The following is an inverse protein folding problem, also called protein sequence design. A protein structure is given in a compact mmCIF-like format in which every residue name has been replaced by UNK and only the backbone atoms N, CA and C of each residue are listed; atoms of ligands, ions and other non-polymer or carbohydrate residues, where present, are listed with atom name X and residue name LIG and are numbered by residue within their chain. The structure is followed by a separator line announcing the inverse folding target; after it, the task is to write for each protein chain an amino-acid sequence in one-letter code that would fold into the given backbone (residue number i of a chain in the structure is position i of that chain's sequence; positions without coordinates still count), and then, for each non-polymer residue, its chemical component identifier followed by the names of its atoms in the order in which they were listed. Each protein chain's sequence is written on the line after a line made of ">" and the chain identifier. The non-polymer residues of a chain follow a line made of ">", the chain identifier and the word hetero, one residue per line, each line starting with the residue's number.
data_IF_841085204968
#
_entry.id   IF_841085204968
#
_cell.length_a   1.000
_cell.length_b   1.000
_cell.length_c   1.000
_cell.angle_alpha   90.00
_cell.angle_beta   90.00
_cell.angle_gamma   90.00
#
_symmetry.space_group_name_H-M   'P 1'
#
loop_
_entity.id
_entity.type
_entity.pdbx_description
1 polymer ?
#
# COMPACT_ATOMS: atom_id res chain seq x y z
N UNK A 1 7.52 25.67 13.08
CA UNK A 1 6.83 25.33 11.35
C UNK A 1 6.29 23.62 11.96
N UNK A 2 6.62 22.67 11.80
CA UNK A 2 6.53 21.16 12.06
C UNK A 2 5.62 21.21 13.47
N UNK A 3 6.04 21.99 14.37
CA UNK A 3 4.99 21.71 15.17
C UNK A 3 3.70 21.87 15.04
N UNK A 4 3.27 23.61 13.53
CA UNK A 4 2.18 23.78 14.34
C UNK A 4 1.39 23.16 13.04
N UNK A 5 1.68 22.53 12.40
CA UNK A 5 1.60 21.05 10.72
C UNK A 5 1.40 20.06 11.95
N UNK A 6 1.92 19.24 12.64
CA UNK A 6 1.47 18.65 13.36
C UNK A 6 0.69 18.60 14.46
N UNK A 7 0.37 19.64 14.97
CA UNK A 7 -1.11 20.15 15.69
C UNK A 7 -2.24 20.39 14.92
N UNK A 8 -2.12 20.75 13.71
CA UNK A 8 -3.42 20.85 12.77
C UNK A 8 -3.59 19.46 12.33
N UNK A 9 -2.69 18.14 11.74
CA UNK A 9 -2.63 16.94 11.28
C UNK A 9 -3.24 15.90 12.13
N UNK A 10 -2.69 15.92 13.59
CA UNK A 10 -2.56 15.21 14.36
C UNK A 10 -3.97 15.17 15.91
N UNK A 11 -4.16 16.12 16.45
CA UNK A 11 -4.36 16.67 16.92
C UNK A 11 -3.90 16.00 18.67
N UNK A 12 -2.72 15.94 18.49
CA UNK A 12 -1.78 15.39 19.05
C UNK A 12 -0.97 16.78 19.81
N UNK A 13 -0.80 16.72 21.27
CA UNK A 13 -0.04 17.73 21.85
C UNK A 13 1.15 17.68 22.00
N UNK A 14 1.94 18.57 21.09
CA UNK A 14 3.44 18.34 21.34
C UNK A 14 3.82 19.13 22.20
N UNK A 15 5.08 18.83 23.14
CA UNK A 15 5.71 19.74 24.37
C UNK A 15 7.29 19.69 23.72
N UNK A 16 8.10 20.35 24.25
CA UNK A 16 9.23 20.99 24.10
C UNK A 16 9.95 20.53 25.66
N UNK A 17 10.61 20.07 25.84
CA UNK A 17 10.66 19.50 27.24
C UNK A 17 12.18 18.69 27.06
N UNK A 18 13.10 18.62 28.24
CA UNK A 18 13.57 17.26 28.66
C UNK A 18 13.44 16.14 28.43
N UNK A 19 13.83 15.55 27.58
CA UNK A 19 13.17 14.43 27.33
C UNK A 19 13.32 13.03 28.77
N UNK A 20 12.23 12.55 29.36
CA UNK A 20 12.25 10.91 30.17
C UNK A 20 12.56 9.60 29.32
N UNK A 21 12.74 8.95 30.24
CA UNK A 21 12.52 7.73 29.88
C UNK A 21 11.08 7.38 29.81
N UNK A 22 11.17 6.29 28.34
CA UNK A 22 10.00 6.15 27.65
C UNK A 22 9.08 7.19 27.12
N UNK A 23 9.54 8.13 27.14
CA UNK A 23 8.99 9.40 25.84
C UNK A 23 9.51 8.57 24.64
N UNK A 24 8.18 9.57 24.16
CA UNK A 24 8.14 9.46 22.29
C UNK A 24 8.70 10.68 21.63
N UNK A 25 9.75 10.66 20.97
CA UNK A 25 10.40 12.23 20.68
C UNK A 25 10.04 11.95 18.81
N UNK A 26 9.80 13.16 18.77
CA UNK A 26 10.19 13.47 16.82
C UNK A 26 11.50 14.56 16.99
N UNK A 27 12.71 13.86 16.67
CA UNK A 27 14.04 14.38 16.64
C UNK A 27 13.87 14.87 15.08
N UNK A 28 14.25 16.41 14.68
CA UNK A 28 14.50 16.75 13.50
C UNK A 28 16.05 16.63 13.32
N UNK A 29 16.20 16.47 12.33
CA UNK A 29 17.93 16.34 11.79
C UNK A 29 17.95 16.71 10.27
N UNK A 30 19.41 16.83 9.56
CA UNK A 30 19.84 16.67 8.60
C UNK A 30 19.64 15.46 7.52
N UNK A 31 20.45 15.52 6.43
CA UNK A 31 20.77 14.29 5.43
C UNK A 31 22.24 14.25 5.63
N UNK A 32 22.90 12.77 5.29
CA UNK A 32 24.05 12.73 5.84
C UNK A 32 25.41 13.90 5.63
N UNK A 33 24.74 14.38 4.32
CA UNK A 33 25.77 15.25 3.70
C UNK A 33 26.16 16.63 4.71
N UNK A 34 25.43 16.93 4.98
CA UNK A 34 25.09 18.16 5.91
C UNK A 34 25.60 17.91 7.31
N UNK A 35 26.05 16.92 7.62
CA UNK A 35 26.78 16.15 9.17
C UNK A 35 28.51 15.98 8.41
N UNK A 36 28.64 15.88 7.07
CA UNK A 36 30.19 16.18 6.83
C UNK A 36 30.71 17.06 6.80
N UNK A 37 30.43 18.34 6.89
CA UNK A 37 30.44 19.83 7.27
C UNK A 37 30.47 20.02 8.61
N UNK A 38 29.15 19.81 9.05
CA UNK A 38 28.87 20.06 11.05
C UNK A 38 28.83 18.76 11.44
N UNK A 39 29.77 18.03 12.00
CA UNK A 39 30.20 16.91 12.64
C UNK A 39 29.33 16.71 14.17
N UNK A 40 29.39 17.89 14.43
CA UNK A 40 29.39 18.63 16.06
C UNK A 40 27.90 18.84 15.95
N UNK A 41 27.12 19.10 14.93
CA UNK A 41 25.82 19.39 14.80
C UNK A 41 25.06 17.96 14.67
N UNK A 42 25.78 16.81 14.65
CA UNK A 42 24.75 15.30 14.44
C UNK A 42 24.08 14.89 15.79
N UNK A 43 22.92 15.31 15.29
CA UNK A 43 21.81 15.13 16.35
C UNK A 43 21.02 13.70 16.30
N UNK A 44 21.04 13.42 15.19
CA UNK A 44 21.26 11.66 15.30
C UNK A 44 21.84 11.03 15.92
N UNK A 45 23.52 11.11 16.16
CA UNK A 45 23.64 10.11 17.32
C UNK A 45 23.88 10.89 18.50
N UNK A 46 22.97 11.63 18.60
CA UNK A 46 23.11 12.66 20.30
C UNK A 46 21.48 12.07 20.80
N UNK A 47 21.18 11.12 20.27
CA UNK A 47 19.64 10.41 20.34
C UNK A 47 19.84 9.69 22.09
N UNK A 48 19.14 10.48 22.88
CA UNK A 48 18.32 9.56 24.59
C UNK A 48 18.11 8.22 23.89
N UNK A 49 18.93 7.18 24.12
CA UNK A 49 18.70 5.70 23.85
C UNK A 49 17.25 5.22 24.68
N UNK A 50 17.02 5.83 25.54
CA UNK A 50 16.00 5.51 26.88
C UNK A 50 15.05 6.00 26.68
N UNK A 51 14.65 6.54 25.64
CA UNK A 51 13.66 7.18 24.89
C UNK A 51 13.50 6.64 23.61
N UNK A 52 12.21 6.83 22.65
CA UNK A 52 11.01 6.10 21.56
C UNK A 52 11.52 7.27 20.66
N UNK A 53 12.52 7.14 19.67
CA UNK A 53 12.52 8.16 18.74
C UNK A 53 12.59 7.89 17.34
N UNK A 54 11.76 8.71 16.99
CA UNK A 54 11.78 9.07 15.30
C UNK A 54 12.27 10.21 14.94
N UNK A 55 13.21 9.92 14.01
CA UNK A 55 13.99 10.66 12.76
C UNK A 55 12.98 11.33 11.91
N UNK A 56 12.91 13.10 11.75
CA UNK A 56 12.52 13.62 10.48
C UNK A 56 13.61 14.43 10.08
N UNK A 57 13.50 14.07 9.05
CA UNK A 57 14.59 15.01 7.64
C UNK A 57 14.20 16.66 7.45
N UNK A 58 15.04 17.58 7.17
CA UNK A 58 14.39 18.85 7.05
C UNK A 58 14.03 18.74 5.55
N UNK A 59 15.40 17.89 4.61
CA UNK A 59 15.14 18.41 3.48
C UNK A 59 14.31 17.16 2.93
N UNK A 60 13.59 16.29 3.39
CA UNK A 60 12.53 15.48 3.13
C UNK A 60 11.10 15.88 2.95
N UNK A 61 10.96 16.99 4.14
CA UNK A 61 9.85 17.41 4.81
C UNK A 61 9.68 19.03 4.74
N UNK A 62 9.79 19.33 2.87
CA UNK A 62 8.96 20.47 2.85
C UNK A 62 8.15 21.03 3.39
N UNK A 63 8.45 21.45 4.96
CA UNK A 63 7.07 22.02 5.91
C UNK A 63 6.22 23.49 4.86
N UNK A 64 5.80 23.31 3.81
CA UNK A 64 5.23 24.57 2.92
C UNK A 64 3.96 25.01 3.34
N UNK A 65 3.27 23.44 3.96
CA UNK A 65 1.79 23.39 4.43
C UNK A 65 1.15 23.53 2.53
N UNK A 66 2.02 23.38 1.44
CA UNK A 66 1.00 23.76 0.39
C UNK A 66 1.73 22.47 -0.55
N UNK A 67 0.83 21.83 -1.33
CA UNK A 67 1.51 21.25 -2.35
C UNK A 67 1.98 21.63 -4.14
N UNK A 68 2.75 20.85 -4.73
CA UNK A 68 3.16 21.53 -5.70
C UNK A 68 2.35 22.39 -7.05
N UNK A 69 0.80 22.69 -6.64
CA UNK A 69 0.00 24.21 -7.10
C UNK A 69 -0.26 24.68 -6.10
N UNK A 70 0.18 25.09 -4.99
CA UNK A 70 0.35 26.66 -4.58
C UNK A 70 -1.40 26.55 -3.49
N UNK A 71 -1.96 25.25 -3.18
CA UNK A 71 -3.25 25.14 -2.60
C UNK A 71 -2.55 23.92 -1.42
N UNK A 72 -3.13 24.71 -0.47
CA UNK A 72 -3.08 23.65 1.15
C UNK A 72 -3.32 22.34 1.20
N UNK A 73 -2.86 21.24 1.26
CA UNK A 73 -2.89 19.90 1.10
C UNK A 73 -3.78 19.94 2.82
N UNK A 74 -4.87 18.98 2.45
CA UNK A 74 -5.46 18.17 3.30
C UNK A 74 -4.84 17.61 4.77
N UNK A 75 -4.03 17.00 3.86
CA UNK A 75 -3.13 15.91 5.06
C UNK A 75 -1.80 15.75 4.55
N UNK A 76 -0.62 15.73 4.59
CA UNK A 76 0.99 16.20 4.36
C UNK A 76 1.17 14.26 4.75
N UNK A 77 1.27 13.25 3.63
CA UNK A 77 1.57 12.17 3.58
C UNK A 77 2.70 11.47 4.30
N UNK A 78 3.82 12.46 4.16
CA UNK A 78 5.08 12.04 4.97
C UNK A 78 4.91 11.90 6.14
N UNK A 79 4.34 13.44 6.76
CA UNK A 79 4.06 13.75 8.33
C UNK A 79 3.29 12.38 9.12
N UNK A 80 1.92 11.96 8.08
CA UNK A 80 1.00 10.99 8.28
C UNK A 80 2.18 9.29 8.90
N UNK A 81 2.85 9.40 7.69
CA UNK A 81 3.79 8.13 7.61
C UNK A 81 4.83 8.06 9.28
N UNK A 82 5.17 9.43 9.52
CA UNK A 82 5.93 9.54 10.82
C UNK A 82 4.98 9.17 12.20
N UNK A 83 4.17 10.16 11.76
CA UNK A 83 2.84 9.75 13.11
C UNK A 83 2.72 8.10 13.20
N UNK A 84 2.65 7.06 11.86
CA UNK A 84 2.48 6.09 11.85
C UNK A 84 3.45 4.82 12.65
N UNK A 85 4.61 5.07 12.14
CA UNK A 85 6.06 4.87 12.79
C UNK A 85 6.32 5.00 14.14
N UNK A 86 6.36 6.46 14.74
CA UNK A 86 6.35 6.63 15.95
C UNK A 86 5.38 5.44 16.92
N UNK A 87 3.75 5.68 16.62
CA UNK A 87 3.13 5.11 16.88
C UNK A 87 3.03 3.33 16.81
N UNK A 88 3.72 3.17 16.29
CA UNK A 88 4.06 1.43 16.25
C UNK A 88 5.23 1.54 17.60
N UNK A 89 6.73 2.00 17.37
CA UNK A 89 7.65 2.05 17.90
C UNK A 89 7.39 2.52 19.67
N UNK A 90 5.90 3.36 19.68
CA UNK A 90 5.36 3.30 21.35
C UNK A 90 4.96 1.94 21.64
N UNK A 91 3.77 1.14 20.70
CA UNK A 91 2.97 0.17 21.12
C UNK A 91 4.47 -1.19 21.45
N UNK A 92 5.40 -1.34 20.62
CA UNK A 92 6.49 -2.01 20.46
C UNK A 92 7.25 -1.90 22.12
N UNK A 93 7.13 -0.67 22.26
CA UNK A 93 8.08 -0.24 23.85
C UNK A 93 7.20 -0.78 24.81
N UNK A 94 5.92 -0.29 24.64
CA UNK A 94 4.97 -0.43 26.07
C UNK A 94 4.28 -2.29 26.34
N UNK A 95 4.76 -3.08 25.16
CA UNK A 95 4.56 -4.32 24.78
C UNK A 95 3.26 -4.76 24.70
N UNK A 96 2.03 -3.60 24.10
CA UNK A 96 1.15 -3.81 23.94
C UNK A 96 0.45 -2.93 22.56
N UNK A 97 0.01 -4.08 21.59
CA UNK A 97 -1.09 -3.20 20.43
C UNK A 97 -1.98 -2.16 20.80
N UNK A 98 -1.89 -0.94 20.38
CA UNK A 98 -2.80 -0.07 20.28
C UNK A 98 -3.55 0.27 19.17
N UNK A 99 -1.97 0.66 18.18
CA UNK A 99 -2.85 1.03 16.90
C UNK A 99 -3.78 -0.03 15.90
N UNK A 100 -3.82 -1.01 16.31
CA UNK A 100 -5.13 -1.85 15.86
C UNK A 100 -5.68 -2.84 16.96
N UNK A 101 -7.15 -2.69 16.63
CA UNK A 101 -7.92 -3.26 17.79
C UNK A 101 -7.71 -4.88 17.30
N UNK A 102 -6.66 -5.50 17.92
CA UNK A 102 -6.44 -7.28 17.72
C UNK A 102 -7.33 -8.14 18.27
N UNK A 103 -8.39 -7.52 19.60
CA UNK A 103 -9.46 -8.45 19.76
C UNK A 103 -10.77 -9.03 18.98
N UNK A 104 -10.67 -7.54 17.90
CA UNK A 104 -11.64 -7.95 16.93
C UNK A 104 -11.45 -9.44 15.43
N UNK A 105 -10.07 -9.53 15.42
CA UNK A 105 -10.08 -10.90 14.58
C UNK A 105 -10.21 -12.12 15.63
N UNK A 106 -10.81 -12.02 16.66
CA UNK A 106 -10.85 -13.59 17.18
C UNK A 106 -10.31 -14.36 17.38
N UNK A 107 -8.92 -14.02 17.79
CA UNK A 107 -7.74 -14.93 17.93
C UNK A 107 -8.08 -15.64 19.49
N UNK A 108 -8.17 -16.49 19.82
CA UNK A 108 -8.23 -17.28 21.36
C UNK A 108 -7.38 -17.54 21.69
N UNK A 109 -6.28 -18.05 20.80
CA UNK A 109 -5.01 -18.46 21.22
C UNK A 109 -3.69 -17.44 20.27
N UNK A 110 -2.40 -17.45 21.05
CA UNK A 110 -1.63 -16.60 20.93
C UNK A 110 -1.07 -16.96 19.07
N UNK A 111 -1.07 -15.89 18.47
CA UNK A 111 -0.25 -16.04 17.18
C UNK A 111 1.23 -15.56 17.31
N UNK A 112 1.92 -16.19 16.44
CA UNK A 112 3.31 -16.20 16.61
C UNK A 112 4.06 -15.67 14.86
N UNK A 113 4.46 -14.95 15.14
CA UNK A 113 5.15 -14.24 13.91
C UNK A 113 6.76 -14.54 13.98
N UNK A 114 7.43 -15.18 12.78
CA UNK A 114 8.64 -15.38 13.47
C UNK A 114 9.38 -14.91 11.80
N UNK A 115 11.30 -13.87 11.58
CA UNK A 115 11.72 -14.24 10.94
C UNK A 115 13.08 -14.38 11.12
N UNK A 116 13.21 -14.99 10.13
CA UNK A 116 15.24 -15.48 10.46
C UNK A 116 16.11 -14.14 9.61
N UNK A 117 17.11 -14.09 9.88
CA UNK A 117 17.94 -13.31 9.48
C UNK A 117 19.54 -14.25 9.16
N UNK A 118 20.31 -14.09 7.77
CA UNK A 118 21.06 -14.86 7.23
C UNK A 118 22.25 -13.76 6.76
N UNK A 119 23.15 -14.18 7.10
CA UNK A 119 24.74 -13.03 6.53
C UNK A 119 25.37 -13.45 5.44
N UNK A 120 24.49 -12.86 4.00
CA UNK A 120 25.33 -13.94 2.86
C UNK A 120 26.88 -12.75 2.42
N UNK A 121 26.99 -12.05 3.48
CA UNK A 121 29.01 -11.56 3.24
C UNK A 121 29.76 -12.78 4.36
N UNK A 122 28.66 -13.28 5.24
CA UNK A 122 29.77 -13.82 6.23
C UNK A 122 29.04 -15.27 6.87
N UNK A 123 28.94 -15.69 5.73
CA UNK A 123 28.56 -17.13 6.09
C UNK A 123 28.84 -18.21 7.14
N UNK A 124 29.87 -17.44 8.27
CA UNK A 124 30.30 -18.04 9.40
C UNK A 124 29.45 -17.72 10.73
N UNK A 125 28.31 -16.63 10.72
CA UNK A 125 27.54 -16.26 11.29
C UNK A 125 26.66 -16.96 11.68
N UNK A 126 25.66 -17.53 13.00
CA UNK A 126 24.41 -18.05 12.96
C UNK A 126 23.43 -17.51 12.52
N UNK A 127 22.57 -18.26 11.94
CA UNK A 127 21.49 -17.79 11.51
C UNK A 127 20.72 -17.33 13.22
N UNK A 128 19.81 -15.47 12.78
CA UNK A 128 19.30 -14.92 13.86
C UNK A 128 18.02 -15.48 13.84
N UNK A 129 17.45 -15.53 14.81
CA UNK A 129 15.86 -16.11 14.48
C UNK A 129 15.30 -14.81 15.35
N UNK A 130 14.15 -13.53 15.16
CA UNK A 130 13.20 -12.86 15.73
C UNK A 130 12.02 -13.36 15.79
N UNK A 131 11.09 -13.49 16.66
CA UNK A 131 9.72 -13.88 17.01
C UNK A 131 8.87 -12.92 18.02
N UNK A 132 7.80 -13.03 17.12
CA UNK A 132 6.59 -11.75 17.83
C UNK A 132 5.58 -12.84 18.16
N UNK A 133 5.16 -12.81 19.78
CA UNK A 133 3.89 -13.61 19.96
C UNK A 133 3.30 -12.55 20.56
N UNK A 134 1.86 -12.19 19.74
CA UNK A 134 0.77 -11.62 20.14
C UNK A 134 -0.30 -11.88 20.83
N UNK A 135 -0.45 -11.56 22.31
CA UNK A 135 -1.87 -12.48 22.88
C UNK A 135 -3.23 -11.85 22.18
N UNK A 136 -4.27 -12.50 22.72
CA UNK A 136 -5.23 -12.26 22.62
C UNK A 136 -5.89 -10.78 22.96
N UNK A 137 -5.38 -10.50 23.93
CA UNK A 137 -5.45 -8.84 24.72
C UNK A 137 -4.74 -7.87 23.81
N UNK A 138 -3.85 -8.39 22.68
CA UNK A 138 -2.59 -7.57 21.86
C UNK A 138 -1.25 -7.66 22.98
N UNK A 139 -1.37 -8.21 23.73
CA UNK A 139 -0.01 -7.93 24.31
C UNK A 139 0.82 -8.77 23.60
N UNK A 140 2.44 -7.98 23.39
CA UNK A 140 3.36 -8.11 22.72
C UNK A 140 4.90 -8.50 23.60
N UNK A 141 4.63 -10.28 23.02
CA UNK A 141 6.19 -10.75 23.27
C UNK A 141 7.37 -11.10 22.09
N UNK A 142 8.52 -10.67 22.36
CA UNK A 142 9.59 -10.54 21.76
C UNK A 142 10.60 -11.48 22.29
N UNK A 143 11.06 -11.88 21.28
CA UNK A 143 12.57 -13.28 21.88
C UNK A 143 13.31 -12.97 20.44
N UNK A 144 14.70 -13.22 21.15
CA UNK A 144 15.66 -13.57 19.64
C UNK A 144 16.75 -14.42 20.11
N UNK A 145 17.05 -15.46 19.14
CA UNK A 145 18.23 -16.54 19.55
C UNK A 145 19.04 -16.35 17.94
N UNK A 146 20.10 -16.84 18.35
CA UNK A 146 20.99 -17.90 17.40
C UNK A 146 20.73 -19.11 17.05
N UNK A 147 20.68 -19.71 15.87
CA UNK A 147 20.65 -20.90 15.46
C UNK A 147 21.53 -21.49 16.43
N UNK A 148 21.46 -22.69 16.80
CA UNK A 148 22.15 -23.47 17.94
C UNK A 148 22.17 -25.18 17.28
N UNK A 149 23.31 -25.85 17.10
CA UNK A 149 23.64 -27.36 17.08
C UNK A 149 22.07 -27.94 17.23
N UNK A 150 21.71 -27.71 18.46
CA UNK A 150 20.41 -28.33 19.11
C UNK A 150 19.55 -27.11 19.75
N UNK A 151 18.77 -26.95 19.36
CA UNK A 151 17.79 -26.00 19.80
C UNK A 151 16.78 -26.40 20.86
N UNK A 152 16.58 -25.65 22.03
CA UNK A 152 16.51 -25.56 23.21
C UNK A 152 15.20 -25.91 23.21
N UNK A 153 14.42 -26.29 22.18
CA UNK A 153 13.01 -26.57 22.64
C UNK A 153 12.50 -26.95 21.08
N UNK A 154 11.49 -27.87 21.49
CA UNK A 154 10.60 -28.41 19.86
C UNK A 154 10.08 -27.48 18.66
N UNK A 155 9.60 -26.41 19.40
CA UNK A 155 8.98 -24.99 19.05
C UNK A 155 10.41 -24.22 18.05
N UNK A 156 11.52 -24.19 18.66
CA UNK A 156 12.74 -23.81 18.10
C UNK A 156 13.13 -24.43 17.12
N UNK A 157 13.25 -26.05 17.00
CA UNK A 157 13.48 -26.78 15.75
C UNK A 157 12.56 -27.23 14.71
N UNK A 158 11.12 -27.19 15.34
CA UNK A 158 10.24 -26.75 13.56
C UNK A 158 10.73 -25.54 13.02
N UNK A 159 10.90 -24.38 14.09
CA UNK A 159 11.42 -22.82 13.32
C UNK A 159 12.31 -23.18 12.18
N UNK A 160 13.02 -23.61 12.53
CA UNK A 160 14.51 -23.59 12.13
C UNK A 160 14.27 -24.47 10.87
N UNK A 161 13.84 -25.65 11.19
CA UNK A 161 13.40 -26.54 9.69
C UNK A 161 12.19 -25.71 8.88
N UNK A 162 11.61 -25.30 9.18
CA UNK A 162 10.46 -24.46 8.34
C UNK A 162 11.35 -23.76 7.72
N UNK A 163 12.79 -22.58 7.84
CA UNK A 163 13.56 -22.25 7.01
C UNK A 163 14.52 -22.73 6.16
N UNK A 164 14.56 -23.92 6.49
CA UNK A 164 15.10 -24.93 5.44
C UNK A 164 14.89 -25.42 3.90
N UNK A 165 15.04 -25.40 3.13
CA UNK A 165 15.09 -26.14 2.15
C UNK A 165 15.28 -27.47 2.17
N UNK A 166 14.69 -28.82 1.08
CA UNK A 166 14.15 -29.50 1.39
C UNK A 166 16.31 -30.55 1.38
N UNK A 167 16.93 -29.29 1.26
CA UNK A 167 18.30 -30.32 1.19
C UNK A 167 19.39 -29.64 2.35
N UNK A 168 18.74 -28.96 3.26
CA UNK A 168 19.58 -28.41 4.92
C UNK A 168 19.90 -27.33 4.58
N UNK A 169 19.38 -26.50 3.69
CA UNK A 169 20.11 -25.04 3.25
C UNK A 169 18.81 -24.00 3.62
N UNK A 170 19.39 -23.23 4.14
CA UNK A 170 18.91 -21.81 4.70
C UNK A 170 17.82 -21.33 3.33
N UNK A 171 16.46 -21.19 3.27
CA UNK A 171 15.62 -20.85 1.83
C UNK A 171 15.37 -19.31 2.14
N UNK A 172 16.14 -18.69 0.93
CA UNK A 172 16.13 -16.95 1.33
C UNK A 172 14.69 -16.49 0.67
N UNK A 173 13.78 -17.53 0.03
CA UNK A 173 12.47 -17.24 -0.26
C UNK A 173 11.60 -17.13 0.59
N UNK A 174 11.88 -17.68 1.98
CA UNK A 174 11.12 -17.56 2.76
C UNK A 174 11.06 -15.79 3.39
N UNK A 175 9.68 -15.16 3.62
CA UNK A 175 9.77 -13.62 4.21
C UNK A 175 9.58 -13.99 5.76
N UNK A 176 8.56 -14.81 6.31
CA UNK A 176 8.33 -15.04 7.48
C UNK A 176 7.32 -16.26 7.84
N UNK A 177 7.56 -16.89 9.08
CA UNK A 177 6.25 -17.80 9.52
C UNK A 177 5.36 -16.96 9.97
N UNK A 178 3.87 -17.46 10.08
CA UNK A 178 2.94 -17.28 11.09
C UNK A 178 1.98 -18.45 11.47
N UNK A 179 1.84 -18.63 12.97
CA UNK A 179 1.12 -19.94 13.47
C UNK A 179 0.24 -19.43 14.57
N UNK A 180 -0.41 -20.60 14.82
CA UNK A 180 -1.46 -20.55 16.26
C UNK A 180 -0.61 -21.56 17.17
N UNK A 181 -0.63 -22.59 16.40
CA UNK A 181 0.13 -23.95 16.82
C UNK A 181 1.38 -24.00 16.12
N UNK A 182 2.49 -24.79 17.12
CA UNK A 182 3.67 -25.35 16.61
C UNK A 182 4.43 -26.20 15.45
N UNK A 183 3.22 -27.49 15.61
CA UNK A 183 3.20 -28.66 14.46
C UNK A 183 2.30 -27.77 12.85
N UNK A 184 1.90 -26.49 13.24
CA UNK A 184 1.50 -26.31 12.18
C UNK A 184 1.22 -24.77 11.05
N UNK A 185 2.66 -24.84 11.62
CA UNK A 185 3.73 -23.42 10.90
C UNK A 185 2.86 -23.10 9.53
N UNK A 186 3.04 -21.85 9.57
CA UNK A 186 2.32 -21.27 7.97
C UNK A 186 3.54 -20.48 7.32
N UNK A 187 4.02 -21.21 6.38
CA UNK A 187 5.13 -20.51 5.89
C UNK A 187 5.21 -19.52 4.36
N UNK A 188 5.50 -18.10 4.57
CA UNK A 188 5.27 -17.42 3.79
C UNK A 188 6.44 -17.36 2.63
N UNK A 189 6.16 -17.38 1.37
CA UNK A 189 7.52 -17.42 0.27
C UNK A 189 6.91 -15.78 -0.68
N UNK A 190 8.24 -15.49 -1.17
CA UNK A 190 7.96 -14.95 -2.35
C UNK A 190 7.80 -15.96 -3.29
N UNK A 191 7.66 -15.21 -4.51
CA UNK A 191 7.32 -16.07 -5.99
C UNK A 191 7.78 -15.30 -6.93
N UNK A 192 8.76 -15.48 -8.09
CA UNK A 192 9.26 -15.06 -9.25
C UNK A 192 7.48 -14.99 -9.95
N UNK A 193 6.04 -15.03 -9.52
CA UNK A 193 5.32 -14.89 -10.18
C UNK A 193 4.25 -13.50 -9.88
N UNK A 194 3.92 -12.90 -10.62
CA UNK A 194 3.46 -11.10 -11.16
C UNK A 194 2.15 -11.37 -11.07
N UNK A 195 1.03 -10.70 -10.78
CA UNK A 195 0.14 -10.39 -11.44
C UNK A 195 -0.04 -9.27 -12.28
N UNK A 196 -0.94 -8.94 -13.07
CA UNK A 196 -0.97 -7.93 -14.26
C UNK A 196 -2.47 -7.82 -14.36
N UNK A 197 -2.49 -6.16 -14.39
CA UNK A 197 -3.56 -6.07 -15.49
C UNK A 197 -4.62 -6.79 -16.13
N UNK A 198 -5.59 -6.90 -16.96
CA UNK A 198 -6.07 -7.55 -18.00
C UNK A 198 -5.92 -6.88 -19.00
N UNK A 199 -4.61 -7.19 -19.60
CA UNK A 199 -3.54 -6.86 -20.77
C UNK A 199 -4.55 -6.89 -22.28
N UNK A 200 -5.16 -7.86 -22.44
CA UNK A 200 -6.10 -8.14 -23.62
C UNK A 200 -6.94 -6.85 -23.60
N UNK A 201 -8.46 -6.92 -22.81
CA UNK A 201 -8.94 -6.29 -22.79
C UNK A 201 -8.62 -4.32 -22.63
N UNK A 202 -7.09 -4.11 -22.17
CA UNK A 202 -6.93 -2.81 -21.93
C UNK A 202 -6.02 -2.72 -23.48
N UNK A 203 -5.75 -3.22 -24.27
CA UNK A 203 -5.62 -3.29 -25.24
C UNK A 203 -6.63 -3.08 -26.41
N UNK A 204 -7.18 -3.35 -26.30
CA UNK A 204 -8.68 -4.16 -26.92
C UNK A 204 -9.02 -2.35 -26.61
N UNK A 205 -9.39 -1.49 -25.89
CA UNK A 205 -10.10 -0.07 -25.29
C UNK A 205 -9.41 0.76 -25.90
N UNK A 206 -8.17 0.21 -25.75
CA UNK A 206 -6.82 1.71 -26.08
C UNK A 206 -6.91 1.62 -27.38
N UNK A 207 -6.50 0.70 -28.17
CA UNK A 207 -6.89 0.18 -29.14
C UNK A 207 -8.28 1.54 -30.24
N UNK A 208 -8.89 0.79 -29.66
CA UNK A 208 -10.06 1.89 -29.89
C UNK A 208 -10.43 2.93 -29.43
N UNK A 209 -9.79 3.94 -28.59
CA UNK A 209 -9.86 4.77 -28.42
C UNK A 209 -8.50 5.78 -28.31
N UNK A 210 -7.94 5.91 -29.48
CA UNK A 210 -6.15 6.18 -29.82
C UNK A 210 -6.90 7.83 -30.13
N UNK A 211 -6.24 8.75 -29.80
CA UNK A 211 -5.97 9.96 -29.84
C UNK A 211 -6.13 10.75 -31.27
N UNK A 212 -5.63 10.31 -31.82
CA UNK A 212 -5.19 10.75 -33.10
C UNK A 212 -6.00 10.45 -34.27
N UNK A 213 -7.10 9.27 -33.98
CA UNK A 213 -8.11 8.71 -34.75
C UNK A 213 -9.18 9.71 -35.19
N UNK A 214 -9.14 10.32 -36.33
CA UNK A 214 -10.54 11.36 -36.51
C UNK A 214 -12.05 10.81 -37.06
N UNK A 215 -12.77 11.73 -36.19
CA UNK A 215 -13.75 10.75 -35.93
C UNK A 215 -14.71 12.13 -36.67
N UNK A 216 -15.49 11.06 -37.82
CA UNK A 216 -16.80 12.23 -38.90
C UNK A 216 -17.61 12.74 -37.69
N UNK A 217 -17.65 13.85 -38.16
CA UNK A 217 -18.22 14.60 -37.40
C UNK A 217 -20.41 14.67 -37.55
N UNK A 218 -20.84 14.68 -38.71
CA UNK A 218 -21.89 14.29 -38.98
C UNK A 218 -23.10 13.66 -38.42
N UNK A 219 -22.49 12.66 -38.51
CA UNK A 219 -22.96 11.21 -37.42
C UNK A 219 -23.10 11.71 -35.35
N UNK A 220 -22.11 12.04 -35.32
CA UNK A 220 -21.81 12.56 -33.73
C UNK A 220 -22.73 13.39 -33.71
N UNK A 221 -22.81 14.73 -34.31
CA UNK A 221 -23.89 16.20 -34.18
C UNK A 221 -25.06 15.86 -34.11
N UNK A 222 -25.64 14.83 -35.34
CA UNK A 222 -27.01 13.99 -35.20
C UNK A 222 -27.33 12.98 -33.99
N UNK A 223 -26.14 12.03 -33.24
CA UNK A 223 -26.45 11.53 -32.55
C UNK A 223 -26.44 12.42 -31.26
N UNK A 224 -25.91 13.54 -30.78
CA UNK A 224 -25.62 15.14 -29.34
C UNK A 224 -26.88 15.36 -29.49
N UNK A 225 -27.74 15.94 -30.99
CA UNK A 225 -28.35 16.52 -30.95
C UNK A 225 -29.87 15.38 -30.32
N UNK A 226 -29.95 14.13 -30.82
CA UNK A 226 -31.04 13.70 -30.87
C UNK A 226 -30.85 13.58 -29.19
N UNK A 227 -30.02 13.50 -28.10
CA UNK A 227 -29.72 13.23 -27.03
C UNK A 227 -30.32 14.39 -26.61
N UNK A 228 -29.46 15.66 -26.92
CA UNK A 228 -30.43 17.28 -26.57
C UNK A 228 -31.67 17.74 -26.70
N UNK A 229 -32.66 16.93 -27.61
CA UNK A 229 -33.92 16.76 -27.33
C UNK A 229 -34.76 16.82 -25.89
N UNK A 230 -33.69 15.70 -25.47
CA UNK A 230 -34.96 14.88 -24.01
C UNK A 230 -34.10 15.99 -23.14
N UNK A 231 -33.14 16.76 -22.99
CA UNK A 231 -33.11 17.77 -21.79
C UNK A 231 -33.63 19.28 -21.90
N UNK A 232 -33.61 19.38 -21.09
CA UNK A 232 -34.07 21.07 -20.24
C UNK A 232 -33.32 21.88 -19.75
N UNK A 233 -33.84 22.66 -19.96
CA UNK A 233 -33.28 23.93 -18.87
C UNK A 233 -31.48 24.84 -18.97
N UNK A 234 -31.17 24.23 -18.16
CA UNK A 234 -29.77 24.71 -17.90
C UNK A 234 -28.51 23.10 -18.55
N UNK A 235 -28.94 22.45 -18.88
CA UNK A 235 -28.26 21.33 -19.05
C UNK A 235 -28.48 21.38 -20.89
N UNK A 236 -29.35 21.61 -21.48
CA UNK A 236 -30.04 21.54 -22.66
C UNK A 236 -29.16 22.75 -23.28
N UNK A 237 -28.57 23.82 -22.60
CA UNK A 237 -28.02 25.17 -23.40
C UNK A 237 -26.40 24.82 -22.82
N UNK A 238 -26.05 23.93 -21.75
CA UNK A 238 -24.89 23.27 -21.92
C UNK A 238 -24.36 22.66 -23.35
N UNK A 239 -25.20 21.69 -23.24
CA UNK A 239 -25.34 20.82 -24.42
C UNK A 239 -24.73 21.32 -25.97
N UNK A 240 -25.98 22.47 -26.15
CA UNK A 240 -25.99 23.15 -27.37
C UNK A 240 -24.23 23.93 -27.61
N UNK A 241 -23.74 24.12 -26.26
CA UNK A 241 -22.19 25.16 -26.22
C UNK A 241 -21.49 24.05 -27.26
N UNK A 242 -21.30 22.71 -26.16
CA UNK A 242 -20.67 21.50 -26.76
C UNK A 242 -20.98 21.48 -28.46
N UNK A 243 -22.10 21.33 -29.13
CA UNK A 243 -22.65 21.11 -30.09
C UNK A 243 -22.06 22.33 -30.73
N UNK A 244 -22.26 23.32 -30.59
CA UNK A 244 -21.61 24.61 -31.42
C UNK A 244 -19.69 24.57 -31.35
N UNK A 245 -19.30 24.20 -30.51
CA UNK A 245 -18.42 23.91 -30.20
C UNK A 245 -17.25 22.62 -31.19
N UNK A 246 -18.18 21.33 -31.29
CA UNK A 246 -17.96 20.74 -32.29
C UNK A 246 -18.38 21.08 -34.11
N UNK A 247 -19.03 21.70 -34.22
CA UNK A 247 -19.60 22.23 -35.83
C UNK A 247 -18.65 23.24 -35.96
N UNK A 248 -17.50 23.83 -35.04
CA UNK A 248 -16.29 24.56 -35.36
C UNK A 248 -15.78 23.99 -36.39
N UNK A 249 -15.11 22.60 -36.19
CA UNK A 249 -14.48 21.62 -36.95
C UNK A 249 -14.71 21.28 -38.09
N UNK A 250 -14.33 21.09 -39.31
CA UNK A 250 -14.58 20.99 -40.73
C UNK A 250 -15.36 19.22 -40.91
N UNK A 251 -15.14 18.69 -41.53
CA UNK A 251 -15.63 16.92 -41.61
C UNK A 251 -15.49 16.13 -40.77
N UNK A 252 -14.42 16.40 -39.65
CA UNK A 252 -13.73 15.38 -39.41
C UNK A 252 -12.80 16.35 -37.76
N UNK A 253 -12.67 15.60 -36.89
CA UNK A 253 -12.06 16.32 -35.26
C UNK A 253 -11.38 14.94 -34.83
N UNK A 254 -10.20 14.76 -34.33
CA UNK A 254 -9.44 14.24 -33.46
C UNK A 254 -10.53 13.57 -32.46
N UNK A 255 -9.85 12.37 -31.96
CA UNK A 255 -10.76 11.68 -30.21
C UNK A 255 -10.46 12.66 -29.08
N UNK A 256 -8.93 13.10 -29.17
CA UNK A 256 -8.37 13.93 -28.54
C UNK A 256 -9.26 15.18 -27.77
N UNK A 257 -9.48 16.00 -28.92
CA UNK A 257 -10.05 17.03 -29.04
C UNK A 257 -11.45 16.37 -28.42
N UNK A 258 -12.45 16.25 -28.87
CA UNK A 258 -13.50 15.72 -28.77
C UNK A 258 -13.91 15.36 -26.97
N UNK A 259 -12.76 14.81 -26.56
CA UNK A 259 -12.71 14.27 -25.18
C UNK A 259 -12.75 16.02 -24.62
N UNK A 260 -11.97 16.57 -25.01
CA UNK A 260 -11.86 17.91 -24.57
C UNK A 260 -13.17 19.07 -24.27
N UNK A 261 -14.05 18.99 -25.24
CA UNK A 261 -14.72 19.53 -25.67
C UNK A 261 -16.08 19.34 -25.22
N UNK A 262 -15.88 18.01 -24.84
CA UNK A 262 -17.16 17.21 -24.56
C UNK A 262 -17.10 17.04 -22.54
N UNK A 263 -16.05 17.66 -22.12
CA UNK A 263 -15.36 17.57 -20.92
C UNK A 263 -16.26 16.41 -20.02
N UNK A 264 -15.48 14.95 -20.61
CA UNK A 264 -15.96 13.69 -19.62
C UNK A 264 -15.37 14.11 -18.69
N UNK A 265 -14.75 14.91 -17.62
CA UNK A 265 -15.22 14.70 -16.04
C UNK A 265 -16.34 15.40 -15.57
N UNK A 266 -17.28 16.06 -16.12
CA UNK A 266 -18.17 16.61 -16.06
C UNK A 266 -19.62 15.57 -15.80
N UNK A 267 -20.69 15.80 -15.64
CA UNK A 267 -21.66 14.88 -15.37
C UNK A 267 -22.57 14.62 -16.45
N UNK A 268 -22.52 15.64 -17.27
CA UNK A 268 -23.19 15.89 -18.66
C UNK A 268 -22.53 15.27 -19.50
N UNK A 269 -21.26 15.49 -19.73
CA UNK A 269 -20.08 15.13 -20.81
C UNK A 269 -20.00 13.35 -20.52
N UNK A 270 -20.37 12.90 -19.47
CA UNK A 270 -20.39 11.22 -19.29
C UNK A 270 -21.60 10.99 -19.98
N UNK A 271 -22.66 11.42 -19.65
CA UNK A 271 -23.95 11.03 -20.61
C UNK A 271 -23.69 11.43 -21.82
N UNK A 272 -23.87 12.15 -22.25
CA UNK A 272 -23.00 12.47 -24.10
C UNK A 272 -22.39 11.37 -24.20
N UNK A 273 -20.96 10.85 -23.75
CA UNK A 273 -20.22 9.99 -23.91
C UNK A 273 -21.16 8.56 -24.12
N UNK A 274 -22.03 7.84 -22.61
CA UNK A 274 -22.65 6.90 -22.90
C UNK A 274 -23.51 6.55 -23.65
N UNK A 275 -24.23 8.08 -24.28
CA UNK A 275 -25.28 8.12 -25.21
C UNK A 275 -25.12 7.56 -26.78
N UNK A 276 -23.48 8.62 -26.54
CA UNK A 276 -23.00 8.54 -28.61
C UNK A 276 -22.63 6.88 -28.29
N UNK A 277 -21.99 6.00 -27.04
CA UNK A 277 -21.47 4.66 -27.24
C UNK A 277 -22.58 3.89 -27.51
N UNK A 278 -23.86 3.90 -27.25
CA UNK A 278 -25.36 3.15 -27.54
C UNK A 278 -26.12 3.18 -28.49
N UNK A 279 -25.56 4.43 -29.11
CA UNK A 279 -26.73 5.01 -30.54
C UNK A 279 -25.47 4.21 -31.44
N UNK A 280 -24.15 5.03 -31.05
CA UNK A 280 -23.06 4.65 -32.56
C UNK A 280 -22.22 3.31 -32.48
N UNK A 281 -21.96 2.63 -31.12
CA UNK A 281 -20.56 2.22 -30.76
C UNK A 281 -19.64 2.66 -30.76
N UNK A 282 -19.37 3.96 -30.98
CA UNK A 282 -18.35 5.31 -31.37
C UNK A 282 -17.78 5.19 -29.67
N UNK A 283 -16.79 4.91 -29.30
CA UNK A 283 -16.20 5.27 -27.48
C UNK A 283 -15.12 6.60 -27.57
N UNK A 284 -15.94 7.94 -27.67
CA UNK A 284 -15.14 8.81 -27.44
C UNK A 284 -14.57 8.95 -26.12
N UNK A 285 -14.88 8.69 -24.84
CA UNK A 285 -13.67 8.25 -24.55
C UNK A 285 -13.74 6.79 -23.33
N UNK A 286 -12.16 6.46 -22.88
CA UNK A 286 -12.00 4.71 -22.67
C UNK A 286 -12.82 4.45 -21.02
N UNK A 287 -13.27 5.44 -20.19
CA UNK A 287 -13.33 5.61 -18.80
C UNK A 287 -12.86 4.06 -18.24
N UNK A 288 -11.67 4.21 -18.47
CA UNK A 288 -10.87 3.00 -17.87
C UNK A 288 -11.20 3.06 -16.21
N UNK A 289 -10.67 4.15 -15.47
CA UNK A 289 -11.26 4.63 -14.06
C UNK A 289 -12.31 4.38 -13.86
N UNK A 290 -13.59 4.09 -14.80
CA UNK A 290 -14.92 3.69 -13.63
C UNK A 290 -14.85 2.98 -12.80
N UNK A 291 -15.36 3.16 -12.11
CA UNK A 291 -16.02 2.06 -10.98
C UNK A 291 -16.61 0.60 -11.85
N UNK A 292 -16.69 0.48 -12.88
CA UNK A 292 -16.81 -0.41 -13.60
C UNK A 292 -15.69 -1.21 -14.20
N UNK A 293 -14.98 -0.14 -14.97
CA UNK A 293 -14.27 -0.67 -15.74
C UNK A 293 -12.86 -0.92 -14.74
N UNK A 294 -12.83 -0.26 -13.43
CA UNK A 294 -11.40 -0.34 -12.56
C UNK A 294 -11.25 -1.64 -12.41
N UNK A 295 -12.29 -2.96 -11.58
CA UNK A 295 -12.55 -3.64 -11.26
C UNK A 295 -12.45 -5.06 -12.53
N UNK A 296 -12.89 -4.74 -14.14
CA UNK A 296 -12.61 -5.48 -14.99
C UNK A 296 -11.10 -5.47 -15.38
N UNK A 297 -10.33 -3.99 -15.26
CA UNK A 297 -9.15 -4.27 -16.43
C UNK A 297 -7.95 -4.22 -15.49
N UNK A 298 -8.30 -3.88 -14.26
CA UNK A 298 -7.33 -3.78 -13.36
C UNK A 298 -7.27 -4.78 -11.67
N UNK A 299 -8.26 -5.40 -11.78
CA UNK A 299 -8.81 -6.52 -10.51
C UNK A 299 -7.70 -7.14 -10.16
N UNK A 300 -6.74 -7.81 -11.06
CA UNK A 300 -5.51 -8.46 -11.17
C UNK A 300 -4.50 -7.77 -10.14
N UNK A 301 -4.31 -6.38 -9.95
CA UNK A 301 -3.70 -5.60 -9.58
C UNK A 301 -4.46 -4.78 -7.87
N UNK A 302 -5.57 -4.87 -7.82
CA UNK A 302 -6.91 -4.40 -6.98
C UNK A 302 -6.64 -5.36 -5.63
N UNK A 303 -6.74 -4.72 -4.66
CA UNK A 303 -7.23 -5.75 -3.25
C UNK A 303 -6.26 -6.67 -2.91
N UNK A 304 -6.83 -7.37 -1.86
CA UNK A 304 -6.24 -8.17 -1.72
C UNK A 304 -6.96 -9.87 -2.31
N UNK A 305 -5.97 -10.46 -2.95
CA UNK A 305 -6.69 -12.05 -3.45
C UNK A 305 -6.23 -13.08 -2.52
N UNK A 306 -6.77 -13.70 -2.82
CA UNK A 306 -6.26 -14.87 -2.20
C UNK A 306 -6.72 -16.44 -3.34
N UNK A 307 -6.14 -17.57 -3.45
CA UNK A 307 -6.23 -18.70 -3.96
C UNK A 307 -5.47 -20.03 -3.86
N UNK A 308 -6.14 -21.17 -4.27
CA UNK A 308 -5.65 -22.65 -3.79
C UNK A 308 -5.16 -22.91 -5.21
N UNK A 309 -3.87 -23.80 -4.96
CA UNK A 309 -3.45 -24.11 -6.15
C UNK A 309 -2.23 -25.53 -5.99
N UNK A 310 -2.54 -26.27 -6.23
CA UNK A 310 -1.65 -27.27 -5.73
C UNK A 310 -1.03 -27.54 -4.39
N UNK A 311 -2.27 -27.43 -3.78
CA UNK A 311 -1.54 -28.00 -2.10
C UNK A 311 -1.40 -26.97 -1.81
N UNK A 312 -1.43 -25.68 -2.45
CA UNK A 312 -0.65 -24.51 -1.62
C UNK A 312 -1.80 -23.51 -1.69
N UNK A 313 -1.31 -22.48 -0.73
CA UNK A 313 -2.43 -21.40 -1.15
C UNK A 313 -1.57 -20.06 -1.45
N UNK A 314 -1.97 -18.83 -2.50
CA UNK A 314 -1.33 -17.84 -2.86
C UNK A 314 -1.91 -17.13 -2.36
N UNK A 315 -1.45 -15.75 -2.41
CA UNK A 315 -1.80 -14.33 -2.08
C UNK A 315 -1.31 -13.33 -3.17
N UNK A 316 -2.00 -12.13 -3.08
CA UNK A 316 -1.48 -11.10 -3.30
C UNK A 316 -1.81 -9.52 -2.68
N UNK A 317 -1.47 -9.02 -2.33
CA UNK A 317 -2.14 -7.41 -2.21
C UNK A 317 -1.64 -6.28 -3.01
N UNK A 318 -2.26 -6.16 -3.58
CA UNK A 318 -2.94 -4.90 -4.74
C UNK A 318 -3.02 -3.49 -3.77
N UNK A 319 -3.44 -2.58 -4.53
CA UNK A 319 -3.48 -1.31 -4.62
C UNK A 319 -5.03 -1.07 -4.38
N UNK A 320 -5.43 0.04 -3.26
CA UNK A 320 -6.86 0.67 -2.88
C UNK A 320 -7.24 1.05 -4.74
N UNK A 321 -8.73 0.76 -4.49
CA UNK A 321 -9.21 1.47 -5.89
C UNK A 321 -9.57 2.70 -6.19
N UNK A 322 -8.98 3.52 -5.34
CA UNK A 322 -8.97 5.07 -4.75
C UNK A 322 -7.50 5.11 -5.50
N UNK A 323 -6.28 4.75 -5.26
CA UNK A 323 -4.76 5.46 -4.91
C UNK A 323 -4.88 5.05 -7.26
N UNK A 324 -5.49 3.92 -7.66
CA UNK A 324 -5.79 4.18 -9.56
C UNK A 324 -6.12 5.81 -9.64
N UNK A 325 -6.66 6.40 -9.09
CA UNK A 325 -6.77 8.04 -9.84
C UNK A 325 -5.60 8.86 -9.74
N UNK A 326 -4.71 8.58 -9.11
CA UNK A 326 -3.20 9.24 -9.22
C UNK A 326 -2.19 9.03 -10.13
N UNK A 327 -2.59 7.15 -10.12
CA UNK A 327 -1.25 6.27 -11.21
C UNK A 327 -1.92 4.96 -11.61
N UNK A 328 -1.28 4.59 -12.35
CA UNK A 328 -1.82 3.34 -13.09
C UNK A 328 -1.07 2.28 -12.44
N UNK A 329 -1.59 1.74 -11.58
CA UNK A 329 -0.80 0.14 -10.51
C UNK A 329 -0.03 -0.59 -11.58
N UNK A 330 1.48 -1.17 -10.40
CA UNK A 330 2.13 -2.00 -11.47
C UNK A 330 1.26 -3.31 -11.12
N UNK A 331 2.73 -4.03 -11.92
CA UNK A 331 2.34 -5.11 -11.18
C UNK A 331 2.31 -5.69 -9.58
N UNK A 332 1.90 -6.99 -9.10
CA UNK A 332 1.81 -7.02 -7.74
C UNK A 332 2.23 -8.57 -7.51
N UNK A 333 2.97 -9.01 -7.03
CA UNK A 333 4.24 -10.02 -6.45
C UNK A 333 3.12 -11.00 -5.70
N UNK A 334 2.83 -12.46 -6.17
CA UNK A 334 1.87 -12.93 -5.75
C UNK A 334 2.83 -13.87 -4.75
N UNK A 335 2.72 -14.23 -3.78
CA UNK A 335 3.11 -14.53 -2.53
C UNK A 335 2.21 -16.28 -2.46
N UNK A 336 3.17 -17.23 -2.18
CA UNK A 336 2.83 -18.97 -1.46
C UNK A 336 3.04 -18.90 -0.32
N UNK A 337 1.99 -19.77 0.07
CA UNK A 337 2.20 -19.98 1.97
C UNK A 337 1.43 -21.78 1.75
N UNK A 338 2.50 -21.88 2.42
CA UNK A 338 2.87 -23.65 2.60
C UNK A 338 2.16 -23.71 4.06
N UNK A 339 2.02 -25.48 4.58
CA UNK A 339 1.95 -25.64 5.98
C UNK A 339 3.02 -26.44 6.39
N UNK A 340 3.05 -26.14 7.51
CA UNK A 340 3.93 -27.53 7.90
C UNK A 340 3.37 -28.66 8.27
N UNK A 341 1.88 -28.61 9.11
CA UNK A 341 1.26 -29.20 9.34
C UNK A 341 0.03 -29.96 8.26
N UNK A 342 -0.80 -30.54 8.72
CA UNK A 342 -2.21 -31.14 8.12
C UNK A 342 -3.31 -30.07 7.53
N UNK A 343 -2.94 -28.99 8.31
CA UNK A 343 -4.13 -27.46 7.94
C UNK A 343 -3.79 -26.55 7.97
N UNK A 344 -4.16 -26.09 6.01
CA UNK A 344 -3.17 -24.84 5.38
C UNK A 344 -4.81 -24.07 5.36
N UNK A 345 -4.71 -22.78 6.67
CA UNK A 345 -5.32 -21.99 7.15
C UNK A 345 -5.18 -20.53 6.90
N UNK A 346 -4.27 -19.96 5.78
CA UNK A 346 -3.35 -18.92 6.10
C UNK A 346 -4.32 -17.63 5.71
N UNK A 347 -5.92 -17.94 4.86
CA UNK A 347 -6.90 -17.06 4.84
C UNK A 347 -7.61 -16.42 6.11
N UNK A 348 -7.39 -17.24 7.30
CA UNK A 348 -7.30 -16.43 8.80
C UNK A 348 -6.80 -15.09 9.16
N UNK A 349 -5.40 -15.29 8.54
CA UNK A 349 -4.35 -14.17 8.49
C UNK A 349 -4.31 -13.24 7.19
N UNK A 350 -5.24 -13.52 6.58
CA UNK A 350 -6.05 -12.23 5.45
C UNK A 350 -6.43 -10.65 6.01
N UNK A 351 -6.79 -10.60 7.06
CA UNK A 351 -6.95 -9.57 7.77
C UNK A 351 -5.81 -8.68 8.52
N UNK A 352 -4.89 -9.13 9.04
CA UNK A 352 -3.73 -8.79 9.11
C UNK A 352 -2.89 -7.81 7.87
N UNK A 353 -3.72 -8.04 6.76
CA UNK A 353 -2.65 -7.45 5.49
C UNK A 353 -3.52 -6.31 5.03
N UNK A 354 -5.20 -6.36 5.82
CA UNK A 354 -6.04 -5.01 4.98
C UNK A 354 -5.85 -3.92 6.39
N UNK A 355 -4.77 -3.54 6.50
CA UNK A 355 -4.35 -2.10 7.07
C UNK A 355 -3.61 -0.79 6.49
N UNK A 356 -4.20 0.44 7.28
CA UNK A 356 -3.48 1.46 6.14
C UNK A 356 -2.87 2.54 6.90
N UNK A 357 -2.58 1.91 8.48
CA UNK A 357 -1.66 2.42 9.38
C UNK A 357 -0.10 2.01 8.94
N UNK A 358 -0.27 0.84 8.19
CA UNK A 358 1.49 0.66 7.37
C UNK A 358 2.07 0.80 6.66
N UNK A 359 0.98 1.47 5.46
CA UNK A 359 1.45 1.45 3.89
C UNK A 359 0.20 2.86 3.55
N UNK A 360 0.84 3.73 2.93
CA UNK A 360 0.56 4.81 2.36
C UNK A 360 -0.54 4.01 1.10
N UNK A 361 -2.01 3.98 0.89
CA UNK A 361 -2.31 4.09 -0.90
C UNK A 361 -2.54 2.38 -1.22
N UNK A 362 -1.83 1.88 -0.22
CA UNK A 362 -2.03 0.30 -0.69
C UNK A 362 -1.63 -0.57 0.59
N UNK A 363 -2.32 -2.26 0.11
CA UNK A 363 -2.38 -2.82 1.29
C UNK A 363 -0.74 -3.77 2.05
N UNK A 364 -0.97 -3.92 3.30
CA UNK A 364 0.33 -4.94 3.52
C UNK A 364 0.57 -6.29 2.51
N UNK A 365 1.83 -6.70 2.33
CA UNK A 365 1.97 -7.49 1.65
C UNK A 365 2.64 -8.59 2.35
N UNK A 366 2.55 -8.39 3.74
CA UNK A 366 2.95 -9.79 4.78
C UNK A 366 2.60 -9.09 5.71
N UNK A 367 1.61 -10.06 6.51
CA UNK A 367 0.89 -9.27 7.92
C UNK A 367 1.40 -8.47 9.24
N UNK A 368 0.78 -7.34 9.32
CA UNK A 368 1.42 -5.88 9.77
C UNK A 368 2.61 -6.11 11.21
N UNK A 369 2.03 -7.48 11.83
CA UNK A 369 3.21 -7.76 13.11
C UNK A 369 4.14 -7.76 12.85
N UNK A 370 4.81 -8.30 11.56
CA UNK A 370 6.06 -8.48 11.06
C UNK A 370 6.73 -6.92 10.47
N UNK A 371 5.99 -6.00 11.13
CA UNK A 371 6.56 -4.29 11.20
C UNK A 371 7.11 -4.03 12.52
N UNK A 372 6.04 -4.50 13.67
CA UNK A 372 6.43 -4.68 14.76
C UNK A 372 7.79 -5.53 15.35
N UNK A 373 7.86 -6.62 14.77
CA UNK A 373 9.04 -7.12 15.06
C UNK A 373 10.53 -6.28 14.34
N UNK A 374 10.21 -5.72 13.33
CA UNK A 374 11.18 -5.44 12.62
C UNK A 374 11.81 -4.07 13.74
N UNK A 375 10.43 -3.37 13.94
CA UNK A 375 10.78 -2.30 14.55
C UNK A 375 11.29 -2.70 15.95
N UNK A 376 10.97 -3.38 16.57
CA UNK A 376 11.55 -4.08 18.00
C UNK A 376 13.37 -4.61 17.67
N UNK A 377 13.45 -5.00 16.47
CA UNK A 377 15.00 -5.79 16.42
C UNK A 377 15.95 -4.14 16.34
N UNK A 378 15.44 -3.14 15.48
CA UNK A 378 16.05 -2.08 15.16
C UNK A 378 16.42 -1.01 16.53
N UNK A 379 15.66 -0.98 17.50
CA UNK A 379 15.76 -0.81 19.64
C UNK A 379 16.35 -1.54 19.92
N UNK A 380 17.00 -2.51 19.58
CA UNK A 380 17.89 -3.50 20.18
C UNK A 380 19.45 -2.95 19.97
N UNK A 381 19.81 -2.49 18.55
CA UNK A 381 20.90 -2.27 17.92
C UNK A 381 21.37 -0.60 18.66
#
# INVERSE_FOLDING_TARGET
>A
MLRYELAQYSEVTFMEGTPEKGDALLRIIHHPPFYEEHPEDDEYLKAPKHCIVQHVTVEDFQLTGMNGRGTKEKEDHKLLKVIQELAIKIDVNRRQMTCYDWSKLDFNNPITFVVATFDYKNQSKPICYDMLRVQPGGELYFESWQQSFCEDNSEREKISAAFETPYGKFDTTIKGLVYEEEDNINIIYDTDHYTLPNMQDLELVLSATRDDEQIPIKPLVETIQKYACSLSGTERARCQIILDEINQYGMQVSRKELRHILNLKSNLGKQINQFIFEESGVLIGNALKSARNKEALFGGVLGIRHFCKDNAQYYYSGYLGKSINRSLPHACRIRKVCSTGQTLQFERYLPLLEVDFIRANGWTVIPFPFKYLREWRLQQG
#
